data_IF_783487008202
#
_entry.id   IF_783487008202
#
_cell.length_a   1.000
_cell.length_b   1.000
_cell.length_c   1.000
_cell.angle_alpha   90.00
_cell.angle_beta   90.00
_cell.angle_gamma   90.00
#
_symmetry.space_group_name_H-M   'P 1'
#
loop_
_entity.id
_entity.type
_entity.pdbx_description
1 polymer ?
#
# COMPACT_ATOMS: atom_id res chain seq x y z
N UNK A 1 -13.78 1.97 6.80
CA UNK A 1 -12.92 1.25 6.68
C UNK A 1 -12.81 0.87 5.48
N UNK A 2 -11.62 1.34 4.69
CA UNK A 2 -11.72 1.53 3.50
C UNK A 2 -10.55 -0.21 2.97
N UNK A 3 -11.23 -0.93 2.35
CA UNK A 3 -10.30 -2.31 1.42
C UNK A 3 -9.34 -1.47 -0.05
N UNK A 4 -8.21 -2.26 0.61
CA UNK A 4 -7.24 -1.81 -1.20
C UNK A 4 -6.77 -2.88 -1.65
N UNK A 5 -7.05 -3.04 -2.37
CA UNK A 5 -6.59 -4.35 -3.44
C UNK A 5 -5.57 -3.75 -4.90
N UNK A 6 -4.80 -4.95 -5.11
CA UNK A 6 -4.11 -4.60 -6.59
C UNK A 6 -4.72 -4.56 -7.82
N UNK A 7 -3.99 -3.31 -8.43
CA UNK A 7 -4.83 -3.34 -9.85
C UNK A 7 -4.06 -4.31 -10.82
N UNK A 8 -4.29 -4.67 -12.13
CA UNK A 8 -3.93 -4.83 -12.98
C UNK A 8 -2.22 -4.52 -13.11
N UNK A 9 -1.70 -3.63 -13.07
CA UNK A 9 -0.48 -2.88 -13.30
C UNK A 9 0.63 -3.37 -12.21
N UNK A 10 -0.20 -3.89 -10.92
CA UNK A 10 0.46 -4.40 -9.74
C UNK A 10 1.81 -5.52 -10.47
N UNK A 11 3.12 -5.49 -9.85
CA UNK A 11 4.32 -6.56 -10.16
C UNK A 11 3.95 -8.00 -10.16
N UNK A 12 3.18 -7.57 -8.82
CA UNK A 12 2.91 -9.60 -8.58
C UNK A 12 1.33 -10.19 -9.24
N UNK A 13 0.56 -8.83 -10.31
CA UNK A 13 -0.30 -9.28 -10.86
C UNK A 13 -1.48 -8.68 -10.01
N UNK A 14 -2.76 -8.79 -10.69
CA UNK A 14 -4.26 -8.54 -9.89
C UNK A 14 -4.54 -9.60 -9.00
N UNK A 15 -5.50 -9.16 -7.82
CA UNK A 15 -6.51 -9.95 -6.80
C UNK A 15 -7.74 -9.21 -6.71
N UNK A 16 -9.07 -10.05 -7.04
CA UNK A 16 -10.20 -9.16 -6.75
C UNK A 16 -10.26 -9.52 -5.11
N UNK A 17 -9.38 -9.92 -4.60
CA UNK A 17 -8.90 -9.64 -3.03
C UNK A 17 -8.33 -8.70 -2.72
N UNK A 18 -9.02 -7.73 -1.34
CA UNK A 18 -7.93 -6.73 -0.52
C UNK A 18 -6.55 -7.33 -0.31
N UNK A 19 -5.65 -6.58 -0.58
CA UNK A 19 -4.29 -7.33 0.32
C UNK A 19 -4.00 -6.19 1.47
N UNK A 20 -4.71 -5.55 1.33
CA UNK A 20 -4.85 -4.08 2.76
C UNK A 20 -6.06 -4.05 2.97
N UNK A 21 -6.06 -3.68 4.24
CA UNK A 21 -7.60 -2.94 5.23
C UNK A 21 -6.79 -1.51 5.47
N UNK A 22 -7.75 -0.50 5.40
CA UNK A 22 -7.49 0.60 5.86
C UNK A 22 -8.36 0.90 7.26
N UNK A 23 -8.02 1.15 8.24
CA UNK A 23 -7.95 1.40 9.83
C UNK A 23 -7.86 2.56 9.97
N UNK A 24 -8.34 3.68 10.31
CA UNK A 24 -8.49 5.17 10.36
C UNK A 24 -7.04 5.43 8.99
N UNK A 25 -5.96 5.84 9.91
CA UNK A 25 -4.90 6.06 8.66
C UNK A 25 -3.29 5.21 8.56
N UNK A 26 -4.10 3.97 8.68
CA UNK A 26 -2.97 2.56 8.55
C UNK A 26 -3.33 1.64 7.97
N UNK A 27 -2.68 0.88 7.24
CA UNK A 27 -2.79 -0.31 6.50
C UNK A 27 -2.24 -1.21 7.24
N UNK A 28 -3.65 -1.93 7.27
CA UNK A 28 -2.90 -3.55 7.56
C UNK A 28 -3.24 -5.04 6.18
N UNK A 29 -1.78 -5.84 6.13
CA UNK A 29 -1.94 -6.49 5.69
C UNK A 29 -3.24 -7.61 5.72
N UNK A 30 -3.93 -7.91 4.79
CA UNK A 30 -4.81 -9.19 5.19
C UNK A 30 -4.59 -10.56 4.66
N UNK A 31 -5.24 -11.38 5.12
CA UNK A 31 -4.81 -12.90 4.46
C UNK A 31 -4.28 -12.87 3.09
N UNK A 32 -5.06 -12.14 2.14
CA UNK A 32 -5.06 -12.35 0.82
C UNK A 32 -3.52 -11.81 0.58
N UNK A 33 -2.83 -10.98 1.53
CA UNK A 33 -1.44 -10.39 0.88
C UNK A 33 -0.84 -11.59 0.44
N UNK A 34 0.12 -11.27 -0.43
CA UNK A 34 0.96 -12.28 -0.99
C UNK A 34 2.19 -12.83 -0.15
N UNK A 35 2.01 -11.90 0.55
CA UNK A 35 3.73 -11.87 1.83
C UNK A 35 2.90 -12.25 3.40
N UNK A 36 1.47 -12.73 3.35
CA UNK A 36 0.72 -12.95 4.16
C UNK A 36 0.61 -12.17 5.58
N UNK A 37 -0.60 -12.72 6.21
CA UNK A 37 -1.39 -11.62 7.16
C UNK A 37 -0.09 -10.95 8.64
N UNK A 38 -0.58 -9.76 9.11
CA UNK A 38 -0.20 -9.57 9.96
C UNK A 38 -1.35 -8.39 10.81
N UNK A 39 -1.15 -8.62 12.07
CA UNK A 39 -1.84 -7.50 13.40
C UNK A 39 -1.25 -6.35 13.32
N UNK A 40 -0.15 -5.93 12.82
CA UNK A 40 0.51 -4.66 13.03
C UNK A 40 0.48 -4.28 11.59
N UNK A 41 0.32 -3.14 11.26
CA UNK A 41 0.57 -1.97 10.22
C UNK A 41 1.39 -1.68 9.35
N UNK A 42 1.51 -1.81 8.35
CA UNK A 42 2.51 -2.14 7.54
C UNK A 42 3.04 -0.80 6.37
N UNK A 43 1.83 -0.10 6.64
CA UNK A 43 1.82 0.98 6.09
C UNK A 43 1.18 2.06 7.08
N UNK A 44 1.37 3.76 6.73
CA UNK A 44 0.72 4.79 7.20
C UNK A 44 0.37 5.75 6.25
N UNK A 45 -1.08 6.08 6.16
CA UNK A 45 -1.42 7.49 4.81
C UNK A 45 -0.90 8.67 6.37
N UNK A 46 -0.22 9.34 5.61
CA UNK A 46 -0.52 10.69 5.94
C UNK A 46 -0.87 12.05 5.71
N UNK A 47 -1.11 13.06 6.64
CA UNK A 47 -1.21 14.18 6.14
C UNK A 47 -1.31 14.88 4.37
N UNK A 48 -0.29 14.61 4.04
CA UNK A 48 0.07 14.70 2.45
C UNK A 48 -0.52 13.73 1.47
N UNK A 49 -1.19 12.99 1.65
CA UNK A 49 -2.06 11.90 0.88
C UNK A 49 -0.90 10.66 0.79
N UNK A 50 0.29 10.76 1.22
CA UNK A 50 1.39 9.94 1.31
C UNK A 50 1.89 8.47 2.06
N UNK A 51 1.89 7.54 1.53
CA UNK A 51 1.95 6.18 2.46
C UNK A 51 3.03 6.16 2.68
N UNK A 52 3.57 5.74 4.10
CA UNK A 52 4.92 5.52 4.63
C UNK A 52 4.90 4.46 5.53
N UNK A 53 6.09 3.32 4.80
CA UNK A 53 6.95 2.11 5.34
C UNK A 53 6.78 2.55 7.05
N UNK A 54 6.11 1.99 8.06
CA UNK A 54 6.15 1.26 9.23
C UNK A 54 7.51 0.63 9.62
N UNK A 55 7.50 0.86 11.19
CA UNK A 55 8.75 0.01 11.33
C UNK A 55 8.25 -1.85 11.43
N UNK A 56 6.96 -1.99 11.25
CA UNK A 56 6.31 -3.24 11.29
C UNK A 56 6.27 -3.54 9.77
N UNK A 57 6.78 -2.99 8.62
CA UNK A 57 6.71 -3.89 7.25
C UNK A 57 7.73 -4.26 7.20
N UNK A 58 7.76 -5.49 6.06
CA UNK A 58 8.67 -6.20 6.05
C UNK A 58 10.57 -6.30 5.91
N UNK A 59 10.28 -5.20 5.10
CA UNK A 59 11.22 -4.61 4.09
C UNK A 59 11.70 -3.29 5.33
N UNK A 60 11.71 -3.19 6.48
CA UNK A 60 11.48 -1.77 7.40
C UNK A 60 10.80 -0.83 6.93
N UNK A 61 11.30 0.33 8.25
CA UNK A 61 10.61 1.16 7.60
C UNK A 61 10.86 2.10 6.79
N UNK A 62 10.47 3.58 6.55
CA UNK A 62 11.11 4.30 5.94
C UNK A 62 10.62 6.14 5.65
N UNK A 63 11.46 6.78 6.11
CA UNK A 63 11.34 8.22 6.42
C UNK A 63 10.12 8.96 5.21
N UNK A 64 10.58 8.27 4.03
CA UNK A 64 10.32 8.81 2.48
C UNK A 64 8.87 8.32 2.01
N UNK A 65 8.19 8.80 1.44
CA UNK A 65 6.81 7.64 1.23
C UNK A 65 6.98 7.00 0.04
N UNK A 66 6.57 5.88 -0.18
CA UNK A 66 6.55 4.63 -0.84
C UNK A 66 5.50 4.90 -1.86
N UNK A 67 4.41 5.36 -1.22
CA UNK A 67 3.04 5.52 -2.43
C UNK A 67 2.67 6.81 -2.35
N UNK A 68 1.52 7.26 -3.09
CA UNK A 68 0.69 8.61 -2.96
C UNK A 68 -0.49 7.95 -3.34
N UNK A 69 -1.29 8.84 -3.22
CA UNK A 69 -2.94 8.53 -2.62
C UNK A 69 -3.81 9.89 -3.82
N UNK A 70 -4.08 9.14 -5.21
CA UNK A 70 -4.75 9.99 -6.28
C UNK A 70 -6.47 9.82 -5.85
N UNK A 71 -6.87 10.56 -5.57
CA UNK A 71 -8.53 9.83 -5.36
C UNK A 71 -8.80 8.10 -5.11
N UNK A 72 -8.93 7.45 -5.59
CA UNK A 72 -8.93 6.32 -5.17
C UNK A 72 -7.78 5.49 -5.36
N UNK A 73 -6.75 5.88 -6.54
CA UNK A 73 -5.92 4.76 -6.57
C UNK A 73 -4.47 5.45 -5.52
N UNK A 74 -3.77 4.63 -5.94
CA UNK A 74 -2.46 4.13 -5.50
C UNK A 74 -1.19 4.05 -6.33
N UNK A 75 -0.50 5.08 -6.37
CA UNK A 75 0.74 4.56 -7.00
C UNK A 75 2.10 4.96 -6.28
N UNK A 76 3.26 4.61 -6.74
CA UNK A 76 4.32 4.32 -6.57
C UNK A 76 5.26 5.86 -6.44
N UNK A 77 5.29 6.37 -5.40
CA UNK A 77 6.51 7.53 -5.70
C UNK A 77 7.69 7.22 -6.35
N UNK A 78 8.58 7.82 -6.69
CA UNK A 78 10.39 8.06 -6.87
C UNK A 78 10.75 7.27 -5.57
N UNK A 79 10.35 7.24 -4.56
CA UNK A 79 11.44 6.61 -3.44
C UNK A 79 10.34 5.04 -2.83
N UNK A 80 9.95 4.55 -3.73
CA UNK A 80 9.64 3.13 -3.53
C UNK A 80 10.96 2.49 -3.42
N UNK A 81 11.19 1.55 -3.16
CA UNK A 81 11.92 0.73 -3.05
C UNK A 81 12.90 -0.13 -4.69
N UNK A 82 11.30 -0.55 -5.32
CA UNK A 82 11.33 -0.82 -6.45
C UNK A 82 10.91 0.15 -7.72
N UNK A 83 11.30 1.31 -7.14
CA UNK A 83 11.41 2.28 -7.95
C UNK A 83 10.18 2.65 -8.62
N UNK A 84 10.00 3.86 -9.48
CA UNK A 84 8.52 5.15 -9.58
C UNK A 84 7.97 3.93 -10.97
N UNK A 85 6.77 3.89 -11.08
CA UNK A 85 5.82 3.63 -12.04
C UNK A 85 4.68 4.44 -12.18
N UNK A 86 4.10 4.53 -13.55
CA UNK A 86 3.32 5.72 -14.08
C UNK A 86 1.91 5.42 -13.67
N UNK A 87 1.58 3.58 -13.80
CA UNK A 87 0.36 3.24 -13.54
C UNK A 87 0.00 3.22 -12.06
N UNK A 88 -0.99 3.17 -11.61
CA UNK A 88 -1.06 2.80 -10.02
C UNK A 88 -1.28 1.67 -9.58
N UNK A 89 -0.95 0.93 -8.73
CA UNK A 89 -0.16 -0.22 -8.04
C UNK A 89 -1.80 -0.76 -7.46
N UNK A 90 -2.63 -0.21 -7.44
CA UNK A 90 -3.76 -0.53 -6.18
C UNK A 90 -4.98 0.62 -6.25
N UNK A 91 -5.85 0.14 -6.21
CA UNK A 91 -7.15 0.79 -5.90
C UNK A 91 -7.64 1.25 -4.25
N UNK A 92 -8.39 1.86 -4.02
CA UNK A 92 -9.34 1.90 -2.69
C UNK A 92 -10.77 1.27 -3.13
N UNK A 93 -11.35 0.54 -2.35
CA UNK A 93 -12.68 0.20 -2.60
C UNK A 93 -13.52 -0.02 -1.78
#
# INVERSE_FOLDING_TARGET
MANIRPTSNHPNGFSGLPWYEMRENLLYPTVAHPKGWSGFPWFEVREDNKIYATANHPEGPSALPWFEVDRKYISCTINHPKGWHSCPWYEIV
#
